data_IF_937055202602
#
_entry.id   IF_937055202602
#
_cell.length_a   1.000
_cell.length_b   1.000
_cell.length_c   1.000
_cell.angle_alpha   90.00
_cell.angle_beta   90.00
_cell.angle_gamma   90.00
#
_symmetry.space_group_name_H-M   'P 1'
#
loop_
_entity.id
_entity.type
_entity.pdbx_description
1 polymer ?
#
# COMPACT_ATOMS: atom_id res chain seq x y z
N UNK A 1 2.75 -15.85 9.87
CA UNK A 1 3.09 -14.42 9.96
C UNK A 1 3.00 -13.06 8.59
N UNK A 2 3.55 -13.89 6.95
CA UNK A 2 3.53 -14.11 5.92
C UNK A 2 2.17 -13.12 5.58
N UNK A 3 1.29 -14.53 5.72
CA UNK A 3 -0.48 -13.90 5.10
C UNK A 3 -0.93 -13.07 6.13
N UNK A 4 -0.58 -12.32 7.18
CA UNK A 4 -1.54 -11.47 7.68
C UNK A 4 -0.82 -10.14 7.48
N UNK A 5 0.31 -9.66 7.19
CA UNK A 5 1.29 -8.89 5.96
C UNK A 5 0.58 -8.62 4.95
N UNK A 6 -0.35 -10.08 4.20
CA UNK A 6 -0.64 -9.93 2.69
C UNK A 6 -2.14 -9.56 3.51
N UNK A 7 -2.87 -9.97 4.25
CA UNK A 7 -4.57 -9.23 4.21
C UNK A 7 -4.24 -7.98 4.63
N UNK A 8 -3.20 -7.28 5.24
CA UNK A 8 -3.25 -5.73 5.42
C UNK A 8 -2.88 -5.04 4.06
N UNK A 9 -1.84 -5.86 3.34
CA UNK A 9 -1.64 -5.42 1.47
C UNK A 9 -3.50 -4.98 1.00
N UNK A 10 -3.97 -6.02 1.01
CA UNK A 10 -5.02 -6.30 0.46
C UNK A 10 -6.12 -5.04 0.88
N UNK A 11 -6.03 -4.94 2.46
CA UNK A 11 -6.55 -3.85 2.99
C UNK A 11 -6.75 -1.94 2.62
N UNK A 12 -5.22 -2.13 2.39
CA UNK A 12 -4.50 -1.31 1.87
C UNK A 12 -5.03 -1.14 0.43
N UNK A 13 -5.39 -2.14 -0.38
CA UNK A 13 -5.33 -1.79 -1.91
C UNK A 13 -6.81 -1.37 -2.01
N UNK A 14 -7.21 -2.04 -0.82
CA UNK A 14 -9.12 -1.39 -1.24
C UNK A 14 -9.17 -0.26 -0.12
N UNK A 15 -8.13 0.66 0.51
CA UNK A 15 -8.07 1.75 0.70
C UNK A 15 -7.52 2.48 -0.36
N UNK A 16 -6.61 2.27 -0.90
CA UNK A 16 -6.52 3.23 -2.66
C UNK A 16 -7.59 3.32 -3.19
N UNK A 17 -8.66 2.39 -3.72
CA UNK A 17 -9.72 2.18 -4.48
C UNK A 17 -10.77 3.06 -3.72
N UNK A 18 -11.33 3.03 -2.36
CA UNK A 18 -12.12 4.36 -1.82
C UNK A 18 -11.62 4.96 -1.14
N UNK A 19 -10.42 5.58 -2.07
CA UNK A 19 -9.79 6.82 -0.84
C UNK A 19 -10.43 7.61 -0.31
N UNK A 20 -11.30 8.30 -1.74
CA UNK A 20 -12.60 9.35 -2.07
C UNK A 20 -13.17 9.27 -0.80
N UNK A 21 -14.00 8.54 -0.24
CA UNK A 21 -15.07 8.02 1.03
C UNK A 21 -14.39 8.18 2.19
N UNK A 22 -12.87 7.86 2.03
CA UNK A 22 -12.43 7.51 3.49
C UNK A 22 -11.87 8.57 4.48
N UNK A 23 -11.67 9.01 5.47
CA UNK A 23 -11.66 9.58 6.45
C UNK A 23 -9.82 9.50 6.07
N UNK A 24 -8.93 10.63 6.21
CA UNK A 24 -7.78 11.43 6.00
C UNK A 24 -6.89 10.25 6.70
N UNK A 25 -7.36 10.07 8.20
CA UNK A 25 -6.67 9.49 9.41
C UNK A 25 -6.41 7.84 8.56
N UNK A 26 -7.55 7.17 8.35
CA UNK A 26 -7.30 6.02 7.91
C UNK A 26 -5.98 5.74 6.50
N UNK A 27 -6.06 6.92 5.68
CA UNK A 27 -4.69 6.59 4.52
C UNK A 27 -3.40 7.34 5.21
N UNK A 28 -3.69 7.72 5.96
CA UNK A 28 -2.85 8.21 7.17
C UNK A 28 -2.04 7.28 7.27
N UNK A 29 -2.46 6.38 8.33
CA UNK A 29 -2.32 5.51 9.17
C UNK A 29 -1.31 3.78 8.04
N UNK A 30 -2.56 3.61 6.94
CA UNK A 30 -2.08 3.11 5.84
C UNK A 30 -1.13 3.16 5.13
N UNK A 31 -0.33 4.81 4.60
CA UNK A 31 0.71 5.32 3.69
C UNK A 31 1.51 4.48 5.47
N UNK A 32 1.68 5.34 6.38
CA UNK A 32 2.75 4.76 7.02
C UNK A 32 3.22 3.36 7.38
N UNK A 33 2.27 2.72 7.24
CA UNK A 33 2.37 1.25 7.33
C UNK A 33 2.89 0.80 6.32
N UNK A 34 2.13 1.35 5.27
CA UNK A 34 3.16 0.33 4.06
C UNK A 34 4.59 1.15 3.50
N UNK A 35 4.65 2.19 3.99
CA UNK A 35 6.37 2.93 4.20
C UNK A 35 7.09 2.19 5.07
N UNK A 36 6.35 1.84 6.30
CA UNK A 36 8.05 1.21 7.28
C UNK A 36 7.99 -0.03 7.09
N UNK A 37 6.80 -1.08 6.78
CA UNK A 37 6.98 -2.57 6.08
C UNK A 37 8.10 -2.24 5.08
N UNK A 38 7.93 -1.47 3.68
CA UNK A 38 8.69 -1.53 2.49
C UNK A 38 9.70 -1.22 3.17
N UNK A 39 9.97 0.00 4.23
CA UNK A 39 11.57 0.12 4.35
C UNK A 39 12.08 -0.87 5.26
N UNK A 40 11.54 -1.99 6.01
CA UNK A 40 11.77 -2.80 6.66
C UNK A 40 12.43 -3.52 6.01
N UNK A 41 11.57 -4.35 5.00
CA UNK A 41 11.82 -5.42 4.66
C UNK A 41 12.64 -5.19 3.17
N UNK A 42 12.81 -3.91 2.82
CA UNK A 42 13.76 -3.80 1.59
C UNK A 42 15.39 -3.45 2.31
N UNK A 43 15.11 -3.41 3.71
CA UNK A 43 16.76 -3.32 4.37
C UNK A 43 16.99 -5.12 4.62
N UNK A 44 15.77 -6.10 5.09
CA UNK A 44 16.31 -7.06 6.08
C UNK A 44 16.18 -8.51 4.88
N UNK A 45 15.92 -8.00 3.59
CA UNK A 45 15.66 -9.09 3.08
C UNK A 45 16.08 -8.61 1.14
N UNK A 46 16.51 -7.39 1.31
CA UNK A 46 16.81 -6.79 -0.17
C UNK A 46 15.85 -7.16 -0.94
N UNK A 47 14.35 -6.99 -0.91
CA UNK A 47 13.80 -7.28 -1.61
C UNK A 47 12.98 -5.96 -2.59
N UNK A 48 13.39 -6.36 -4.12
CA UNK A 48 12.42 -5.00 -4.90
C UNK A 48 10.95 -4.88 -4.89
N UNK A 49 10.17 -5.88 -4.76
CA UNK A 49 9.00 -5.78 -4.15
C UNK A 49 8.90 -4.66 -3.31
N UNK A 50 9.65 -4.93 -2.35
CA UNK A 50 9.50 -4.00 -0.76
C UNK A 50 9.73 -2.59 -1.12
N UNK A 51 10.26 -1.80 -2.02
CA UNK A 51 10.11 -0.24 -2.78
C UNK A 51 8.66 -0.10 -3.56
N UNK A 52 7.92 -0.87 -4.17
CA UNK A 52 7.27 -0.78 -4.14
C UNK A 52 5.80 -0.87 -3.32
N UNK A 53 5.88 -1.10 -2.04
CA UNK A 53 5.65 -0.80 -0.65
C UNK A 53 6.04 0.48 -0.51
N UNK A 54 7.20 1.30 -0.61
CA UNK A 54 7.11 2.75 -0.15
C UNK A 54 6.57 3.43 -1.36
N UNK A 55 6.83 3.04 -2.09
CA UNK A 55 5.76 3.91 -3.47
C UNK A 55 4.21 3.86 -3.51
N UNK A 56 3.53 3.37 -3.03
CA UNK A 56 2.44 2.59 -2.70
C UNK A 56 2.03 3.84 -1.71
N UNK A 57 2.84 3.66 -0.64
CA UNK A 57 2.38 4.52 1.01
C UNK A 57 2.62 5.72 0.85
N UNK A 58 3.49 6.07 -0.71
CA UNK A 58 4.26 7.58 -0.66
C UNK A 58 2.72 8.63 -1.23
N UNK A 59 2.33 7.25 -2.30
CA UNK A 59 0.82 7.69 -3.14
C UNK A 59 0.17 7.85 -2.28
N UNK A 60 -0.12 6.77 -1.36
CA UNK A 60 -1.69 7.02 -0.09
C UNK A 60 -1.03 8.54 0.59
N UNK A 61 -0.39 9.05 1.03
CA UNK A 61 0.14 10.39 1.60
C UNK A 61 -0.46 11.70 0.67
N UNK A 62 -0.19 11.15 -0.66
CA UNK A 62 -0.49 12.00 -1.44
C UNK A 62 -1.85 12.45 -1.55
N UNK A 63 -2.51 11.16 -1.46
CA UNK A 63 -4.16 11.10 -1.49
C UNK A 63 -4.64 11.45 -0.48
N UNK A 64 -4.51 11.33 0.70
CA UNK A 64 -4.63 11.78 1.81
C UNK A 64 -4.63 13.67 1.42
N UNK A 65 -3.81 14.54 0.64
CA UNK A 65 -3.77 15.84 0.39
C UNK A 65 -4.79 15.77 -0.88
N UNK A 66 -5.54 14.98 -1.50
CA UNK A 66 -6.59 15.61 -2.32
C UNK A 66 -5.89 15.22 -3.83
N UNK A 67 -4.57 14.65 -3.79
CA UNK A 67 -3.88 14.45 -4.83
C UNK A 67 -4.27 12.96 -5.66
N UNK A 68 -5.87 12.92 -6.28
CA UNK A 68 -5.95 11.60 -6.52
C UNK A 68 -5.67 12.05 -8.07
N UNK A 69 -4.42 10.89 -8.40
CA UNK A 69 -4.89 10.32 -10.27
C UNK A 69 -5.52 9.13 -10.47
N UNK A 70 -6.66 8.87 -11.01
CA UNK A 70 -7.31 7.51 -10.80
C UNK A 70 -6.50 6.77 -11.67
N UNK A 71 -5.70 6.59 -13.00
CA UNK A 71 -4.82 5.94 -13.41
C UNK A 71 -3.54 5.61 -12.33
N UNK A 72 -3.13 6.10 -11.54
CA UNK A 72 -2.23 5.90 -10.82
C UNK A 72 -2.75 4.83 -9.45
N UNK A 73 -4.01 5.63 -8.94
CA UNK A 73 -4.93 4.76 -7.96
C UNK A 73 -5.19 3.04 -8.28
N UNK A 74 -5.38 3.44 -9.84
CA UNK A 74 -5.53 1.81 -10.26
C UNK A 74 -4.24 0.45 -9.98
N UNK A 75 -3.19 1.55 -10.77
CA UNK A 75 -1.61 0.79 -10.60
C UNK A 75 -1.63 -0.02 -9.53
N UNK A 76 -1.62 1.43 -8.37
CA UNK A 76 -0.96 0.82 -6.75
C UNK A 76 -1.91 -0.14 -6.50
N UNK A 77 -3.48 -0.01 -6.38
CA UNK A 77 -4.03 -1.44 -6.13
C UNK A 77 -3.71 -2.68 -6.68
N UNK A 78 -3.55 -2.57 -8.19
CA UNK A 78 -3.44 -3.32 -8.70
C UNK A 78 -2.13 -4.52 -8.18
N UNK A 79 -1.39 -3.77 -8.03
CA UNK A 79 -0.01 -4.00 -7.36
C UNK A 79 -0.09 -4.42 -5.64
N UNK A 80 -0.33 -3.77 -5.11
CA UNK A 80 -1.27 -3.97 -3.44
C UNK A 80 -1.74 -5.47 -3.73
N UNK A 81 -2.50 -5.71 -4.46
CA UNK A 81 -3.52 -6.72 -4.85
C UNK A 81 -2.47 -8.47 -5.20
N UNK A 82 -1.97 -8.18 -6.34
CA UNK A 82 -0.95 -8.98 -6.59
C UNK A 82 -0.31 -9.29 -5.59
N UNK A 83 0.55 -8.35 -4.51
CA UNK A 83 1.14 -8.84 -3.61
C UNK A 83 0.82 -9.01 -2.59
N UNK A 84 -0.59 -9.21 -1.96
CA UNK A 84 -1.40 -9.35 -1.44
C UNK A 84 -1.63 -11.02 -1.62
N UNK A 85 -2.50 -11.26 -2.65
CA UNK A 85 -2.62 -12.77 -2.93
C UNK A 85 -1.47 -13.44 -3.21
N UNK A 86 -0.28 -13.00 -3.43
CA UNK A 86 1.29 -13.83 -3.53
C UNK A 86 1.59 -13.93 -2.59
N UNK A 87 0.85 -13.50 -1.02
CA UNK A 87 1.78 -13.84 0.20
C UNK A 87 0.22 -15.08 0.84
N UNK A 88 -0.31 -15.80 0.26
CA UNK A 88 -1.10 -16.40 0.86
C UNK A 88 -0.93 -18.01 -0.24
N UNK A 89 -0.39 -17.58 -1.53
CA UNK A 89 0.35 -18.85 -1.81
C UNK A 89 1.78 -19.37 -1.59
#
# INVERSE_FOLDING_TARGET
MIQLLGLLDLLAALLVLYSIFLPQKLLFIAAWYLIFKGVFFSIATIDFLSIGDVLAGAYLLLLAFGLASPAFSAAIAIFLLYKGVMSFL
#
